data_IF_495573264390
#
_entry.id   IF_495573264390
#
_cell.length_a   1.000
_cell.length_b   1.000
_cell.length_c   1.000
_cell.angle_alpha   90.00
_cell.angle_beta   90.00
_cell.angle_gamma   90.00
#
_symmetry.space_group_name_H-M   'P 1'
#
loop_
_entity.id
_entity.type
_entity.pdbx_description
1 polymer ?
#
# COMPACT_ATOMS: atom_id res chain seq x y z
N UNK A 1 -13.86 -44.95 52.72
CA UNK A 1 -12.93 -44.74 51.97
C UNK A 1 -14.03 -43.47 51.74
N UNK A 2 -13.16 -42.15 51.29
CA UNK A 2 -12.10 -41.30 51.90
C UNK A 2 -12.55 -39.66 52.25
N UNK A 3 -12.62 -39.16 52.77
CA UNK A 3 -12.63 -37.60 53.27
C UNK A 3 -11.91 -36.86 51.91
N UNK A 4 -13.02 -35.74 51.88
CA UNK A 4 -11.94 -34.72 51.15
C UNK A 4 -12.82 -33.08 51.72
N UNK A 5 -12.28 -32.48 52.08
CA UNK A 5 -12.22 -30.82 52.64
C UNK A 5 -12.45 -29.87 51.27
N UNK A 6 -12.90 -29.02 50.68
CA UNK A 6 -12.37 -27.57 51.00
C UNK A 6 -13.30 -26.55 50.44
N UNK A 7 -13.74 -25.60 51.19
CA UNK A 7 -14.19 -23.97 51.25
C UNK A 7 -13.39 -23.12 50.07
N UNK A 8 -14.39 -22.96 49.27
CA UNK A 8 -14.02 -21.20 48.59
C UNK A 8 -14.99 -20.38 48.84
N UNK A 9 -14.98 -19.54 48.89
CA UNK A 9 -16.07 -18.18 48.80
C UNK A 9 -15.48 -17.46 47.90
N UNK A 10 -17.02 -16.74 47.57
CA UNK A 10 -17.23 -15.62 47.21
C UNK A 10 -16.28 -14.81 45.90
N UNK A 11 -16.66 -14.30 44.27
CA UNK A 11 -17.31 -13.10 44.16
C UNK A 11 -18.39 -13.05 43.34
N UNK A 12 -19.67 -12.02 43.00
CA UNK A 12 -20.87 -11.93 43.25
C UNK A 12 -20.22 -10.68 42.39
N UNK A 13 -21.66 -10.53 40.93
CA UNK A 13 -21.97 -9.49 40.39
C UNK A 13 -21.02 -8.63 39.48
N UNK A 14 -21.29 -8.38 38.61
CA UNK A 14 -22.71 -7.83 37.56
C UNK A 14 -23.07 -8.52 36.41
N UNK A 15 -24.32 -8.39 36.43
CA UNK A 15 -25.04 -8.62 35.28
C UNK A 15 -25.39 -6.87 34.57
N UNK A 16 -25.35 -6.96 32.91
CA UNK A 16 -26.05 -6.43 32.37
C UNK A 16 -26.39 -7.09 31.04
N UNK A 17 -27.51 -6.82 30.32
CA UNK A 17 -28.20 -8.25 29.36
C UNK A 17 -28.54 -7.11 28.82
N UNK A 18 -27.85 -7.33 27.08
CA UNK A 18 -28.55 -7.26 25.54
C UNK A 18 -29.19 -5.56 25.00
N UNK A 19 -28.57 -5.47 23.95
CA UNK A 19 -29.61 -5.34 23.02
C UNK A 19 -28.58 -5.77 21.61
N UNK A 20 -29.31 -6.52 20.70
CA UNK A 20 -28.66 -6.77 19.24
C UNK A 20 -29.47 -6.54 18.48
N UNK A 21 -30.57 -6.63 17.12
CA UNK A 21 -29.64 -6.03 16.35
C UNK A 21 -29.85 -4.98 15.59
N UNK A 22 -29.33 -4.23 14.56
CA UNK A 22 -30.54 -3.44 13.29
C UNK A 22 -29.28 -3.92 12.37
N UNK A 23 -30.28 -4.46 11.38
CA UNK A 23 -29.62 -5.39 9.86
C UNK A 23 -29.45 -3.46 9.38
N UNK A 24 -28.19 -4.29 8.32
CA UNK A 24 -28.27 -3.69 6.93
C UNK A 24 -27.25 -4.01 6.06
N UNK A 25 -27.69 -4.77 4.73
CA UNK A 25 -26.94 -5.35 3.42
C UNK A 25 -25.72 -5.04 3.37
N UNK A 26 -24.48 -6.26 3.60
CA UNK A 26 -24.24 -6.99 2.19
C UNK A 26 -23.61 -6.22 1.44
N UNK A 27 -22.04 -6.98 1.32
CA UNK A 27 -20.84 -6.93 0.82
C UNK A 27 -20.07 -7.42 1.10
N UNK A 28 -19.84 -8.42 1.44
CA UNK A 28 -18.69 -9.50 1.69
C UNK A 28 -18.35 -9.92 0.39
N UNK A 29 -16.90 -9.74 0.00
CA UNK A 29 -16.02 -10.74 -1.10
C UNK A 29 -16.26 -12.01 -0.28
N UNK A 30 -16.45 -12.89 -0.55
CA UNK A 30 -15.77 -14.31 0.03
C UNK A 30 -14.76 -14.82 -0.68
N UNK A 31 -13.66 -15.05 0.28
CA UNK A 31 -12.75 -15.23 -0.13
C UNK A 31 -12.98 -16.88 0.09
N UNK A 32 -13.10 -17.74 -1.23
CA UNK A 32 -12.75 -18.96 -0.88
C UNK A 32 -11.57 -19.66 -0.50
N UNK A 33 -11.63 -20.33 0.21
CA UNK A 33 -10.93 -21.42 1.52
C UNK A 33 -10.45 -22.55 0.60
N UNK A 34 -8.98 -22.46 0.49
CA UNK A 34 -8.48 -24.27 -0.04
C UNK A 34 -8.33 -24.49 1.75
N UNK A 35 -8.22 -26.22 2.30
CA UNK A 35 -7.66 -26.52 2.71
C UNK A 35 -6.37 -26.91 3.20
N UNK A 36 -6.11 -27.34 4.83
CA UNK A 36 -4.87 -27.31 5.15
C UNK A 36 -4.24 -28.58 4.80
N UNK A 37 -2.88 -28.46 4.88
CA UNK A 37 -2.21 -29.25 4.66
C UNK A 37 -1.07 -28.98 5.55
N UNK A 38 -0.30 -30.03 6.42
CA UNK A 38 1.12 -29.43 7.40
C UNK A 38 2.22 -29.90 6.84
N UNK A 39 3.10 -28.74 8.15
CA UNK A 39 4.46 -29.21 8.66
C UNK A 39 5.37 -29.65 7.93
N UNK A 40 6.29 -29.14 6.92
CA UNK A 40 7.82 -29.76 7.41
C UNK A 40 8.91 -28.26 7.31
N UNK A 41 9.66 -27.93 8.35
CA UNK A 41 10.83 -27.57 8.16
C UNK A 41 11.85 -27.61 7.87
N UNK A 42 13.17 -27.18 7.14
CA UNK A 42 14.10 -27.22 6.79
C UNK A 42 14.63 -26.39 5.89
N UNK A 43 16.17 -25.87 6.77
CA UNK A 43 16.73 -24.61 6.18
C UNK A 43 17.36 -24.79 4.82
N UNK A 44 17.28 -23.94 4.20
CA UNK A 44 18.58 -23.51 2.80
C UNK A 44 19.12 -22.30 2.96
N UNK A 45 20.69 -22.12 3.02
CA UNK A 45 21.36 -21.08 2.67
C UNK A 45 22.14 -21.30 1.52
N UNK A 46 21.80 -20.15 0.84
CA UNK A 46 22.82 -19.96 -0.16
C UNK A 46 22.37 -18.88 -0.80
N UNK A 47 22.27 -17.44 -0.46
CA UNK A 47 22.12 -15.63 -1.84
C UNK A 47 23.09 -16.37 -3.03
N UNK A 48 22.34 -15.95 -4.27
CA UNK A 48 23.78 -16.03 -4.74
C UNK A 48 23.90 -14.66 -5.02
N UNK A 49 25.01 -13.62 -5.43
CA UNK A 49 25.36 -12.30 -5.66
C UNK A 49 25.47 -11.95 -6.87
N UNK A 50 24.79 -11.15 -7.26
CA UNK A 50 24.79 -11.02 -9.05
C UNK A 50 23.96 -9.84 -8.83
N UNK A 51 24.26 -8.32 -9.57
CA UNK A 51 25.15 -8.27 -10.49
C UNK A 51 25.43 -6.49 -10.03
N UNK A 52 26.56 -6.22 -10.69
CA UNK A 52 26.96 -5.28 -11.07
C UNK A 52 26.86 -4.56 -12.29
N UNK A 53 25.64 -3.49 -12.83
CA UNK A 53 25.58 -3.19 -14.05
C UNK A 53 25.29 -1.61 -14.13
N UNK A 54 26.32 -1.33 -14.37
CA UNK A 54 26.12 0.19 -15.04
C UNK A 54 25.72 0.29 -16.10
N UNK A 55 24.40 1.66 -16.45
CA UNK A 55 24.72 2.60 -17.70
C UNK A 55 23.44 3.33 -17.48
N UNK A 56 23.77 4.60 -17.78
CA UNK A 56 23.14 5.69 -17.82
C UNK A 56 21.15 5.65 -18.50
N UNK A 57 20.38 6.36 -17.65
CA UNK A 57 19.37 7.45 -18.06
C UNK A 57 19.62 8.77 -17.54
N UNK A 58 19.09 9.62 -18.36
CA UNK A 58 19.33 11.02 -17.59
C UNK A 58 18.20 11.32 -16.57
N UNK A 59 18.21 10.32 -15.35
CA UNK A 59 17.19 10.37 -14.40
C UNK A 59 17.37 11.64 -13.34
N UNK A 60 16.40 12.13 -13.03
CA UNK A 60 16.30 13.19 -12.03
C UNK A 60 16.80 12.56 -10.51
N UNK A 61 18.04 13.60 -10.25
CA UNK A 61 18.09 12.86 -9.08
C UNK A 61 17.25 13.64 -7.79
N UNK A 62 16.76 12.39 -7.23
CA UNK A 62 15.98 12.29 -6.50
C UNK A 62 17.38 12.23 -5.07
N UNK A 63 18.29 13.24 -4.90
CA UNK A 63 18.95 12.82 -3.84
C UNK A 63 18.49 14.06 -2.90
N UNK A 64 17.34 14.10 -1.87
CA UNK A 64 17.50 13.94 -0.66
C UNK A 64 16.37 13.16 0.06
N UNK A 65 16.41 12.73 1.36
CA UNK A 65 15.95 11.57 1.85
C UNK A 65 14.15 11.88 2.83
N UNK A 66 14.10 13.12 2.83
CA UNK A 66 12.57 13.64 2.55
C UNK A 66 11.68 14.97 1.98
N UNK A 67 10.58 14.62 1.67
CA UNK A 67 10.09 15.59 0.65
C UNK A 67 9.85 16.91 1.77
N UNK A 68 10.65 17.97 1.67
CA UNK A 68 9.91 19.19 1.98
C UNK A 68 8.93 19.47 1.32
N UNK A 69 7.80 20.36 1.96
CA UNK A 69 6.76 20.72 1.37
C UNK A 69 6.96 21.17 -0.42
N UNK A 70 7.97 21.92 -0.09
CA UNK A 70 8.38 22.73 -2.02
C UNK A 70 8.81 21.63 -3.26
N UNK A 71 9.48 20.33 -2.73
CA UNK A 71 9.50 19.62 -3.21
C UNK A 71 8.32 18.49 -3.67
N UNK A 72 7.52 18.01 -2.86
CA UNK A 72 6.14 17.46 -3.11
C UNK A 72 5.15 18.16 -4.34
N UNK A 73 5.27 19.91 -3.90
CA UNK A 73 4.24 20.30 -5.03
C UNK A 73 5.02 20.72 -6.28
N UNK A 74 6.14 20.15 -6.26
CA UNK A 74 7.05 20.12 -7.56
C UNK A 74 6.83 18.88 -8.88
N UNK A 75 7.03 17.87 -7.65
CA UNK A 75 6.75 16.86 -8.23
C UNK A 75 4.89 16.17 -8.38
N UNK A 76 4.76 17.03 -7.65
CA UNK A 76 2.44 16.90 -8.39
C UNK A 76 2.70 17.68 -9.44
N UNK A 77 3.10 18.86 -9.63
CA UNK A 77 3.14 19.65 -10.55
C UNK A 77 3.61 18.64 -11.65
N UNK A 78 4.98 18.25 -11.68
CA UNK A 78 4.88 17.91 -12.91
C UNK A 78 4.88 16.71 -13.27
N UNK A 79 4.32 15.75 -12.55
CA UNK A 79 3.73 14.89 -13.07
C UNK A 79 2.23 14.70 -13.06
N UNK A 80 1.99 16.24 -12.99
CA UNK A 80 0.37 16.67 -13.69
C UNK A 80 0.83 17.15 -15.17
N UNK A 81 1.84 17.65 -16.07
CA UNK A 81 2.03 18.20 -16.59
C UNK A 81 2.62 16.73 -17.54
N UNK A 82 3.12 15.51 -16.83
CA UNK A 82 2.84 14.37 -18.06
C UNK A 82 1.96 13.38 -18.15
N UNK A 83 0.69 13.42 -17.11
CA UNK A 83 -0.20 13.18 -17.75
C UNK A 83 -1.17 13.84 -18.48
N UNK A 84 -0.77 15.05 -18.65
CA UNK A 84 -2.30 16.16 -19.31
C UNK A 84 -1.73 15.22 -20.83
N UNK A 85 0.08 15.01 -21.00
CA UNK A 85 0.23 15.12 -22.44
C UNK A 85 0.07 13.35 -22.77
N UNK A 86 -0.67 12.30 -21.90
CA UNK A 86 -1.14 10.75 -21.91
C UNK A 86 -2.26 11.21 -21.63
N UNK A 87 -3.27 11.99 -21.56
CA UNK A 87 -4.82 12.28 -21.22
C UNK A 87 -5.28 11.29 -20.25
N UNK A 88 -4.32 11.66 -18.90
CA UNK A 88 -4.80 10.99 -17.73
C UNK A 88 -5.33 11.85 -17.06
N UNK A 89 -6.28 12.12 -16.04
CA UNK A 89 -7.07 12.57 -15.82
C UNK A 89 -6.68 12.88 -13.88
N UNK A 90 -6.45 13.92 -13.42
CA UNK A 90 -6.51 14.27 -12.18
C UNK A 90 -6.12 15.73 -11.77
N UNK A 91 -6.16 16.45 -10.81
CA UNK A 91 -5.89 17.37 -10.05
C UNK A 91 -5.06 17.26 -9.01
N UNK A 92 -4.11 18.11 -8.73
CA UNK A 92 -3.29 18.64 -7.70
C UNK A 92 -3.78 18.45 -6.36
N UNK A 93 -4.84 18.75 -5.99
CA UNK A 93 -5.87 18.05 -4.35
C UNK A 93 -6.34 16.82 -4.52
N UNK A 94 -6.54 16.05 -5.63
CA UNK A 94 -6.64 14.52 -6.08
C UNK A 94 -5.17 14.04 -5.49
N UNK A 95 -4.14 14.35 -5.99
CA UNK A 95 -2.75 13.88 -6.00
C UNK A 95 -2.63 13.82 -4.42
N UNK A 96 -2.41 15.37 -4.12
CA UNK A 96 -1.87 15.57 -2.81
C UNK A 96 -2.18 15.12 -1.45
N UNK A 97 -3.93 15.48 -1.37
CA UNK A 97 -4.70 14.62 -0.58
C UNK A 97 -3.94 12.98 -0.25
N UNK A 98 -4.20 12.21 -1.50
CA UNK A 98 -3.64 10.69 -1.48
C UNK A 98 -2.70 10.30 -1.12
N UNK A 99 -1.57 11.51 -1.48
CA UNK A 99 0.05 10.96 -1.05
C UNK A 99 -0.15 11.56 0.59
N UNK A 100 -0.69 12.47 1.09
CA UNK A 100 -0.49 12.74 2.57
C UNK A 100 -0.93 11.86 3.15
N UNK A 101 -1.98 11.01 2.80
CA UNK A 101 -3.04 9.58 3.44
C UNK A 101 -1.71 8.55 3.42
N UNK A 102 -1.16 8.12 1.74
CA UNK A 102 -0.57 7.26 1.67
C UNK A 102 0.55 6.77 2.86
N UNK A 103 1.58 7.87 2.54
CA UNK A 103 3.08 7.64 3.10
C UNK A 103 3.63 9.50 3.62
N UNK A 104 2.55 10.38 3.86
CA UNK A 104 2.82 11.44 4.87
C UNK A 104 3.89 11.85 3.59
N UNK A 105 3.97 11.97 2.46
CA UNK A 105 4.85 12.67 1.36
C UNK A 105 6.56 11.98 1.07
N UNK A 106 6.46 10.95 1.79
CA UNK A 106 7.42 10.15 1.89
C UNK A 106 7.65 9.53 0.49
N UNK A 107 8.79 9.73 -0.04
CA UNK A 107 8.89 8.93 -2.17
C UNK A 107 9.69 7.52 -1.59
N UNK A 108 10.68 7.10 -0.18
CA UNK A 108 10.80 6.26 -0.20
C UNK A 108 10.12 5.20 0.74
N UNK A 109 9.11 5.57 1.12
CA UNK A 109 7.83 4.69 1.95
C UNK A 109 7.55 3.46 1.03
N UNK A 110 7.95 2.21 2.37
CA UNK A 110 7.67 0.89 1.23
C UNK A 110 6.90 0.45 3.00
N UNK A 111 5.58 -0.37 2.77
CA UNK A 111 4.47 -1.26 3.22
C UNK A 111 5.64 -2.69 3.41
N UNK A 112 5.89 -2.95 4.73
CA UNK A 112 6.56 -4.25 4.85
C UNK A 112 5.39 -5.44 5.87
N UNK A 113 4.32 -4.92 6.30
CA UNK A 113 3.48 -6.03 6.68
C UNK A 113 2.46 -6.38 6.20
N UNK A 114 1.94 -5.60 5.05
CA UNK A 114 0.80 -6.30 4.80
C UNK A 114 0.66 -7.33 4.01
N UNK A 115 -0.26 -8.75 3.58
CA UNK A 115 -0.23 -9.45 2.99
C UNK A 115 0.59 -9.81 1.34
N UNK A 116 0.65 -8.31 0.72
CA UNK A 116 1.04 -8.07 -0.53
C UNK A 116 3.28 -8.22 0.04
N UNK A 117 3.29 -7.35 1.49
CA UNK A 117 5.21 -7.54 1.75
C UNK A 117 5.31 -9.21 2.16
N UNK A 118 4.03 -9.79 2.52
CA UNK A 118 4.26 -11.32 2.91
C UNK A 118 4.20 -11.92 1.79
N UNK A 119 3.96 -11.80 0.49
CA UNK A 119 4.13 -12.64 -0.69
C UNK A 119 5.12 -11.77 -1.52
N UNK A 120 5.96 -10.92 -0.68
CA UNK A 120 7.20 -10.36 -1.51
C UNK A 120 7.03 -8.46 -2.69
N UNK A 121 5.62 -8.37 -2.99
CA UNK A 121 5.35 -7.56 -3.34
C UNK A 121 4.58 -6.48 -2.87
N UNK A 122 5.78 -5.57 -1.89
CA UNK A 122 5.33 -4.87 -0.89
C UNK A 122 4.65 -3.75 -1.49
N UNK A 123 3.94 -2.70 -0.99
CA UNK A 123 3.67 -1.27 -1.78
C UNK A 123 4.75 -0.10 -1.38
N UNK A 124 5.07 0.70 -1.97
CA UNK A 124 5.96 1.23 -2.58
C UNK A 124 6.01 2.82 -2.73
N UNK A 125 6.58 4.11 -2.12
CA UNK A 125 6.69 5.48 -2.77
C UNK A 125 5.08 6.28 -2.52
N UNK A 126 5.15 7.00 -2.95
CA UNK A 126 4.37 8.33 -2.39
C UNK A 126 3.08 7.93 -2.48
N UNK A 127 2.15 7.38 -3.36
CA UNK A 127 1.12 6.33 -3.75
C UNK A 127 0.71 4.82 -2.76
N UNK A 128 1.96 4.22 -2.65
CA UNK A 128 1.96 2.81 -2.00
C UNK A 128 1.64 1.91 -3.15
N UNK A 129 2.38 2.23 -4.54
CA UNK A 129 1.56 0.78 -5.62
C UNK A 129 2.79 0.21 -5.76
N UNK A 130 2.15 -1.16 -5.62
CA UNK A 130 2.67 -2.66 -6.21
C UNK A 130 3.66 -2.52 -7.37
N UNK A 131 5.26 -2.98 -7.24
CA UNK A 131 5.56 -3.71 -8.30
C UNK A 131 4.69 -3.59 -9.62
N UNK A 132 3.62 -4.78 -9.53
CA UNK A 132 3.02 -5.61 -10.78
C UNK A 132 2.24 -4.24 -11.32
N UNK A 133 1.92 -3.31 -10.38
CA UNK A 133 0.67 -2.21 -10.93
C UNK A 133 1.51 -1.13 -11.39
N UNK A 134 2.65 -0.99 -10.79
CA UNK A 134 3.53 -0.09 -11.42
C UNK A 134 4.20 -0.19 -12.89
N UNK A 135 4.65 -1.56 -13.24
CA UNK A 135 4.71 -1.66 -14.24
C UNK A 135 3.59 -1.90 -15.94
N UNK A 136 2.48 -2.29 -15.22
CA UNK A 136 1.31 -1.99 -16.13
C UNK A 136 1.07 -0.89 -16.20
N UNK A 137 0.99 0.41 -15.15
CA UNK A 137 0.47 1.72 -15.60
C UNK A 137 1.52 2.49 -15.85
N UNK A 138 2.66 2.49 -15.88
CA UNK A 138 3.72 3.02 -15.91
C UNK A 138 3.79 3.97 -17.22
N UNK A 139 3.42 5.45 -17.20
CA UNK A 139 3.62 6.53 -18.25
C UNK A 139 5.22 6.45 -18.45
N UNK A 140 5.10 6.77 -19.55
CA UNK A 140 6.54 6.92 -21.05
C UNK A 140 6.39 8.49 -20.75
N UNK A 141 8.32 8.65 -20.64
CA UNK A 141 8.51 10.01 -20.03
C UNK A 141 8.49 10.24 -18.41
N UNK A 142 8.68 8.98 -17.83
CA UNK A 142 9.06 9.27 -16.71
C UNK A 142 10.09 8.47 -16.09
N UNK A 143 10.51 7.78 -14.93
CA UNK A 143 11.35 7.41 -14.03
C UNK A 143 10.64 5.52 -14.38
N UNK A 144 12.06 4.85 -14.43
CA UNK A 144 11.96 3.37 -14.11
C UNK A 144 11.74 2.64 -12.88
N UNK A 145 11.15 3.27 -11.80
CA UNK A 145 10.71 3.15 -10.11
C UNK A 145 10.10 3.61 -9.65
N UNK A 146 9.28 2.82 -8.97
CA UNK A 146 8.12 2.70 -8.09
C UNK A 146 8.66 4.03 -7.25
N UNK A 147 10.02 4.17 -6.75
CA UNK A 147 10.51 5.17 -6.00
C UNK A 147 10.74 6.91 -6.53
N UNK A 148 10.59 6.60 -8.05
CA UNK A 148 10.48 8.12 -8.47
C UNK A 148 9.46 8.76 -8.39
N UNK A 149 9.26 9.69 -7.97
CA UNK A 149 8.07 10.18 -7.37
C UNK A 149 6.89 10.47 -8.54
N UNK A 150 7.40 11.49 -9.72
CA UNK A 150 6.98 11.21 -11.24
C UNK A 150 6.49 10.26 -11.25
N UNK A 151 7.06 8.91 -11.72
CA UNK A 151 6.57 7.96 -11.88
C UNK A 151 5.49 7.41 -11.03
N UNK A 152 5.64 7.39 -10.10
CA UNK A 152 4.88 6.52 -9.11
C UNK A 152 3.53 7.80 -8.98
N UNK A 153 3.59 8.90 -8.61
CA UNK A 153 2.62 9.67 -9.06
C UNK A 153 1.54 8.98 -10.19
N UNK A 154 2.48 9.74 -11.31
CA UNK A 154 1.74 9.29 -12.84
C UNK A 154 1.29 7.73 -12.57
N UNK A 155 2.14 6.77 -12.70
CA UNK A 155 1.33 5.17 -12.52
C UNK A 155 0.25 4.88 -12.19
N UNK A 156 0.23 5.92 -10.39
CA UNK A 156 -1.21 5.58 -9.49
C UNK A 156 -2.33 6.14 -10.57
N UNK A 157 -1.69 7.37 -10.66
CA UNK A 157 -3.07 8.48 -11.57
C UNK A 157 -3.65 7.48 -12.84
N UNK A 158 -2.41 7.02 -13.43
CA UNK A 158 -2.92 5.90 -14.86
C UNK A 158 -4.28 5.15 -14.43
N UNK A 159 -3.27 4.28 -13.07
CA UNK A 159 -4.60 3.06 -12.57
C UNK A 159 -5.87 3.53 -12.05
N UNK A 160 -5.68 4.59 -11.54
CA UNK A 160 -7.38 5.45 -10.65
C UNK A 160 -7.86 5.93 -11.83
N UNK A 161 -6.84 6.17 -13.26
CA UNK A 161 -7.95 7.10 -14.30
C UNK A 161 -8.83 5.66 -14.71
N UNK A 162 -8.11 4.48 -15.14
CA UNK A 162 -8.59 3.00 -15.18
C UNK A 162 -9.91 2.51 -14.44
N UNK A 163 -9.52 2.56 -13.44
CA UNK A 163 -10.06 1.67 -11.92
C UNK A 163 -11.42 2.90 -11.71
N UNK A 164 -11.31 4.16 -11.35
CA UNK A 164 -12.26 5.05 -11.21
C UNK A 164 -12.26 6.26 -11.72
N UNK A 165 -11.93 6.57 -12.98
CA UNK A 165 -12.27 7.66 -13.98
C UNK A 165 -11.08 9.10 -13.57
N UNK A 166 -10.75 8.82 -12.38
CA UNK A 166 -9.76 9.62 -12.03
C UNK A 166 -9.21 9.75 -10.20
N UNK A 167 -7.88 10.20 -10.33
CA UNK A 167 -7.13 9.67 -8.57
C UNK A 167 -8.43 10.79 -7.67
N UNK A 168 -9.31 11.88 -8.48
CA UNK A 168 -10.00 12.50 -7.57
C UNK A 168 -11.15 11.61 -6.90
N UNK A 169 -11.40 11.13 -7.32
CA UNK A 169 -12.17 9.55 -7.19
C UNK A 169 -12.13 8.40 -5.88
N UNK A 170 -10.57 8.97 -5.79
CA UNK A 170 -10.16 7.93 -4.71
C UNK A 170 -10.20 8.88 -3.29
N UNK A 171 -11.27 7.51 -2.71
CA UNK A 171 -11.38 8.60 -0.84
C UNK A 171 -10.65 7.86 0.06
N UNK A 172 -10.22 6.40 -0.31
CA UNK A 172 -9.67 5.46 0.92
C UNK A 172 -8.01 5.15 0.32
N UNK A 173 -7.93 4.63 1.46
CA UNK A 173 -5.96 4.11 1.29
C UNK A 173 -5.98 3.04 0.17
N UNK A 174 -5.05 2.69 -0.43
CA UNK A 174 -4.82 1.47 -1.61
C UNK A 174 -4.47 0.66 -0.29
#
# INVERSE_FOLDING_TARGET
>A
MTRFTRTASVLAVAAAVVAAPIAGATGAWAAETPAAAKDTAAAAKDAPAAAKDTAAAAGNKVTQLAATPENLDAWINEALDVMEKHDIPGTYEGIHRNVMRESSGNPLAINDWDINAVNGIPSKGLLQVIDPTFDEYHVEGTGSSPFDPVANIAAACNYAADRYGSIDNVNSAY
#
